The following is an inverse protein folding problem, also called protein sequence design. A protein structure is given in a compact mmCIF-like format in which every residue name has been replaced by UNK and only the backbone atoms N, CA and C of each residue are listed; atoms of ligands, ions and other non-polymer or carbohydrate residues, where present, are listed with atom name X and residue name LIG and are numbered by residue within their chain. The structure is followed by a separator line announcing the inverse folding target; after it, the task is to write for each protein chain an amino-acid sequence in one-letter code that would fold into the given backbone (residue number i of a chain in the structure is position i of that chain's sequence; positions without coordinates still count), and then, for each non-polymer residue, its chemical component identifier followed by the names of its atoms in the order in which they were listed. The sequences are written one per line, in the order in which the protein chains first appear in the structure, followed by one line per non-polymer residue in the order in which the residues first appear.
data_IF_730933270386
#
_entry.id   IF_730933270386
#
_cell.length_a   1.000
_cell.length_b   1.000
_cell.length_c   1.000
_cell.angle_alpha   90.00
_cell.angle_beta   90.00
_cell.angle_gamma   90.00
#
_symmetry.space_group_name_H-M   'P 1'
#
loop_
_entity.id
_entity.type
_entity.pdbx_description
1 polymer ?
#
# COMPACT_ATOMS: atom_id res chain seq x y z
N UNK A 1 7.15 15.97 27.93
CA UNK A 1 6.83 14.87 26.48
C UNK A 1 7.62 13.59 26.60
N UNK A 2 6.87 12.91 26.88
CA UNK A 2 7.47 11.52 27.37
C UNK A 2 7.34 10.30 26.61
N UNK A 3 6.77 10.93 24.71
CA UNK A 3 6.58 9.75 24.45
C UNK A 3 7.86 8.96 23.69
N UNK A 4 8.10 7.56 23.70
CA UNK A 4 9.03 6.33 22.93
C UNK A 4 8.83 6.63 21.82
N UNK A 5 9.78 5.95 21.09
CA UNK A 5 9.65 5.28 19.44
C UNK A 5 9.54 4.35 20.21
N UNK A 6 9.65 3.39 21.28
CA UNK A 6 9.56 2.07 21.50
C UNK A 6 7.40 1.79 21.61
N UNK A 7 7.18 2.93 22.44
CA UNK A 7 5.58 3.32 22.26
C UNK A 7 5.15 3.34 20.79
N UNK A 8 5.92 4.08 20.44
CA UNK A 8 4.71 4.21 18.88
C UNK A 8 5.07 2.71 17.89
N UNK A 9 6.36 2.33 18.06
CA UNK A 9 6.41 0.81 17.46
C UNK A 9 5.42 0.19 17.98
N UNK A 10 4.99 0.18 19.23
CA UNK A 10 4.70 -1.08 19.93
C UNK A 10 2.95 -1.09 19.26
N UNK A 11 2.36 0.20 19.59
CA UNK A 11 1.16 0.87 18.75
C UNK A 11 0.89 0.55 17.10
N UNK A 12 2.02 0.55 16.18
CA UNK A 12 2.00 0.40 14.75
C UNK A 12 2.14 -1.26 15.00
N UNK A 13 2.79 -2.03 15.12
CA UNK A 13 2.96 -3.30 15.75
C UNK A 13 1.55 -4.08 15.70
N UNK A 14 0.45 -3.42 16.84
CA UNK A 14 -0.74 -4.12 17.43
C UNK A 14 -1.85 -4.01 16.20
N UNK A 15 -1.72 -2.92 15.43
CA UNK A 15 -2.50 -2.74 14.67
C UNK A 15 -2.12 -3.85 13.22
N UNK A 16 -0.91 -3.39 12.93
CA UNK A 16 0.06 -4.33 11.92
C UNK A 16 -0.27 -5.89 11.31
N UNK A 17 -0.30 -6.39 12.98
CA UNK A 17 -0.73 -7.93 13.55
C UNK A 17 -2.11 -8.17 14.24
N UNK A 18 -2.74 -6.89 13.92
CA UNK A 18 -4.12 -7.43 14.82
C UNK A 18 -4.05 -7.97 16.15
N UNK A 19 -3.18 -8.11 16.27
CA UNK A 19 -3.24 -8.98 18.04
C UNK A 19 -1.78 -8.48 18.80
N UNK A 20 -2.01 -8.03 20.13
CA UNK A 20 -0.76 -7.75 20.97
C UNK A 20 0.29 -8.98 21.08
N UNK A 21 -0.58 -10.01 21.01
CA UNK A 21 0.11 -11.67 20.72
C UNK A 21 1.04 -11.29 19.65
N UNK A 22 0.74 -11.03 18.51
CA UNK A 22 1.37 -10.90 17.67
C UNK A 22 2.25 -9.81 17.25
N UNK A 23 2.29 -8.22 17.60
CA UNK A 23 3.04 -7.56 17.72
C UNK A 23 4.28 -8.00 18.52
N UNK A 24 4.02 -8.65 19.67
CA UNK A 24 4.90 -9.04 21.02
C UNK A 24 5.91 -9.80 20.40
N UNK A 25 5.62 -10.97 19.98
CA UNK A 25 6.03 -11.74 18.66
C UNK A 25 7.67 -11.33 17.49
N UNK A 26 6.85 -9.68 16.79
CA UNK A 26 7.54 -9.35 16.12
C UNK A 26 8.56 -8.18 16.86
N UNK A 27 8.28 -7.61 17.78
CA UNK A 27 9.10 -6.85 18.64
C UNK A 27 10.30 -7.81 19.60
N UNK A 28 9.85 -8.70 19.88
CA UNK A 28 10.90 -9.62 20.66
C UNK A 28 10.76 -9.23 21.90
N UNK A 29 9.34 -9.67 22.15
CA UNK A 29 8.62 -8.41 23.68
C UNK A 29 7.76 -9.60 24.44
N UNK A 30 7.76 -9.45 25.62
CA UNK A 30 6.44 -10.35 25.97
C UNK A 30 4.84 -9.35 25.91
N UNK A 31 3.63 -9.95 25.49
CA UNK A 31 2.57 -9.68 25.56
C UNK A 31 2.15 -8.30 26.30
N UNK A 32 2.44 -8.59 27.74
CA UNK A 32 2.44 -7.80 28.53
C UNK A 32 2.99 -6.34 28.52
N UNK A 33 4.47 -6.58 28.14
CA UNK A 33 5.33 -5.66 27.40
C UNK A 33 4.80 -4.30 26.60
N UNK A 34 4.33 -5.11 25.23
CA UNK A 34 3.52 -4.12 24.55
C UNK A 34 2.42 -3.60 25.11
N UNK A 35 1.52 -4.42 26.02
CA UNK A 35 0.22 -3.97 26.73
C UNK A 35 0.86 -2.45 27.62
N UNK A 36 1.54 -2.51 27.91
CA UNK A 36 2.34 -1.75 28.98
C UNK A 36 2.88 -0.30 27.49
N UNK A 37 3.43 -1.23 26.93
CA UNK A 37 3.44 0.24 26.00
C UNK A 37 2.82 0.92 25.27
N UNK A 38 1.63 0.57 24.55
CA UNK A 38 0.38 1.10 24.28
C UNK A 38 -0.30 1.86 25.28
N UNK A 39 -0.49 1.34 26.82
CA UNK A 39 -1.00 2.17 27.67
C UNK A 39 -0.22 3.57 27.92
N UNK A 40 0.78 3.51 28.54
CA UNK A 40 1.79 4.53 28.56
C UNK A 40 1.64 5.33 27.24
N UNK A 41 1.63 5.17 26.35
CA UNK A 41 1.07 5.88 24.70
C UNK A 41 -0.17 6.91 25.28
N UNK A 42 -1.02 5.73 25.08
CA UNK A 42 -2.85 6.41 25.34
C UNK A 42 -2.60 7.30 26.57
N UNK A 43 -1.65 7.33 28.14
CA UNK A 43 -1.63 8.07 28.78
C UNK A 43 -1.14 8.93 28.62
N UNK A 44 0.25 9.42 27.74
CA UNK A 44 0.71 10.56 27.84
C UNK A 44 0.11 10.94 26.51
N UNK A 45 -0.69 10.73 25.90
CA UNK A 45 -1.96 11.39 24.71
C UNK A 45 -2.97 12.05 25.51
N UNK A 46 -3.10 11.24 26.23
CA UNK A 46 -4.87 11.05 26.67
C UNK A 46 -5.87 10.93 25.83
N UNK A 47 -5.50 9.87 25.15
CA UNK A 47 -6.60 9.18 23.79
C UNK A 47 -5.95 7.86 24.13
N UNK A 48 -8.05 7.13 24.12
CA UNK A 48 -7.98 5.59 23.58
C UNK A 48 -7.57 5.87 22.23
N UNK A 49 -6.61 4.83 21.73
CA UNK A 49 -6.46 4.29 20.38
C UNK A 49 -6.42 2.57 20.14
N UNK A 50 -6.71 2.33 21.31
CA UNK A 50 -7.60 0.84 20.30
C UNK A 50 -8.95 0.83 21.51
N UNK A 51 -10.08 0.03 20.59
CA UNK A 51 -10.88 0.04 21.33
C UNK A 51 -11.24 -1.83 21.95
N UNK A 52 -11.57 -1.93 22.92
CA UNK A 52 -10.96 -2.31 23.85
C UNK A 52 -12.69 -3.05 24.25
N UNK A 53 -13.48 -2.56 23.49
CA UNK A 53 -15.21 -3.30 24.01
C UNK A 53 -15.46 -4.35 22.69
N UNK A 54 -14.87 -4.95 21.82
CA UNK A 54 -15.14 -5.38 20.86
C UNK A 54 -14.49 -7.36 21.17
N UNK A 55 -14.45 -8.10 21.21
CA UNK A 55 -13.66 -9.81 20.56
C UNK A 55 -12.09 -9.25 19.97
N UNK A 56 -12.40 -8.67 18.78
CA UNK A 56 -11.48 -8.29 18.26
C UNK A 56 -10.75 -6.72 18.29
N UNK A 57 -9.58 -6.61 18.05
CA UNK A 57 -8.63 -5.49 18.44
C UNK A 57 -9.29 -4.80 17.33
N UNK A 58 -9.57 -3.23 17.33
CA UNK A 58 -9.99 -2.50 16.41
C UNK A 58 -9.34 -1.11 16.94
N UNK A 59 -9.09 -0.21 15.83
CA UNK A 59 -8.79 1.21 16.31
C UNK A 59 -10.15 1.95 16.42
N UNK A 60 -9.83 2.97 17.55
CA UNK A 60 -10.84 3.84 17.48
C UNK A 60 -10.18 5.33 16.25
N UNK A 61 -10.98 5.88 16.47
CA UNK A 61 -10.91 7.43 15.25
C UNK A 61 -9.62 7.71 15.47
N UNK A 62 -9.26 8.72 16.63
CA UNK A 62 -8.03 8.95 17.31
C UNK A 62 -6.96 7.98 16.93
N UNK A 63 -7.26 6.44 16.75
CA UNK A 63 -5.98 5.71 16.59
C UNK A 63 -5.90 5.81 14.88
N UNK A 64 -6.81 5.44 14.34
CA UNK A 64 -6.73 5.89 12.96
C UNK A 64 -6.15 6.87 12.25
N UNK A 65 -6.76 7.91 13.12
CA UNK A 65 -5.78 9.39 12.86
C UNK A 65 -3.86 9.42 12.99
N UNK A 66 -3.85 8.62 14.35
CA UNK A 66 -2.84 9.18 14.98
C UNK A 66 -1.58 8.12 14.02
N UNK A 67 -2.07 6.90 13.59
CA UNK A 67 -1.82 5.82 12.94
C UNK A 67 -0.45 6.30 11.80
N UNK A 68 -1.08 7.14 10.89
CA UNK A 68 0.00 7.29 9.51
C UNK A 68 1.30 8.59 10.00
N UNK A 69 0.91 9.13 11.14
CA UNK A 69 1.99 10.07 11.79
C UNK A 69 2.94 9.08 12.45
N UNK A 70 2.47 8.23 13.18
CA UNK A 70 2.85 7.51 14.13
C UNK A 70 4.39 6.77 13.10
N UNK A 71 3.62 6.30 12.12
CA UNK A 71 4.24 5.51 10.96
C UNK A 71 5.41 6.52 10.57
N UNK A 72 5.38 7.38 9.82
CA UNK A 72 5.94 8.28 9.30
C UNK A 72 7.23 8.95 9.83
N UNK A 73 6.98 9.02 11.57
CA UNK A 73 7.87 9.26 12.35
C UNK A 73 9.03 8.03 12.80
N UNK A 74 8.23 6.62 12.79
CA UNK A 74 9.28 5.02 13.06
C UNK A 74 9.97 5.74 11.39
N UNK A 75 9.25 6.05 10.65
CA UNK A 75 9.92 5.89 9.26
C UNK A 75 11.11 6.67 9.18
N UNK A 76 11.16 7.93 9.37
CA UNK A 76 12.15 9.11 9.50
C UNK A 76 13.26 8.52 10.31
N UNK A 77 13.27 8.24 11.64
CA UNK A 77 13.97 7.78 12.35
C UNK A 77 14.62 6.69 11.69
N UNK A 78 13.92 5.71 10.95
CA UNK A 78 14.90 4.76 10.07
C UNK A 78 15.67 4.79 9.13
N UNK A 79 15.49 6.44 8.40
CA UNK A 79 15.93 7.04 7.09
C UNK A 79 17.19 7.61 8.05
N UNK A 80 17.08 8.04 9.02
CA UNK A 80 18.05 8.76 10.25
C UNK A 80 19.33 7.69 10.25
N UNK A 81 18.75 6.47 10.76
CA UNK A 81 19.88 5.36 11.25
C UNK A 81 20.49 4.61 9.52
N UNK A 82 20.04 5.06 8.48
CA UNK A 82 20.40 4.17 7.35
C UNK A 82 21.32 5.24 5.98
N UNK A 83 20.99 6.70 6.77
CA UNK A 83 22.28 8.19 6.42
C UNK A 83 23.24 7.45 7.07
N UNK A 84 23.24 8.10 8.38
CA UNK A 84 24.11 7.71 8.99
C UNK A 84 25.15 6.51 8.86
N UNK A 85 24.33 5.43 8.35
CA UNK A 85 25.97 3.91 7.75
C UNK A 85 25.97 4.30 6.48
N UNK A 86 25.56 5.15 5.63
CA UNK A 86 26.02 5.47 4.38
C UNK A 86 26.85 6.69 4.53
N UNK A 87 26.88 7.37 5.44
CA UNK A 87 28.19 8.57 5.33
C UNK A 87 28.91 7.72 5.92
N UNK A 88 29.64 6.88 6.84
CA UNK A 88 30.16 5.93 7.50
C UNK A 88 30.54 5.30 6.49
N UNK A 89 29.81 4.65 5.26
CA UNK A 89 30.38 4.07 4.36
C UNK A 89 31.03 4.95 2.46
N UNK A 90 30.71 6.04 2.56
CA UNK A 90 30.84 6.96 1.77
C UNK A 90 30.05 6.67 0.74
N UNK A 91 28.93 5.90 0.68
CA UNK A 91 27.99 6.29 -0.57
C UNK A 91 27.09 7.68 -0.91
N UNK A 92 27.52 7.82 -2.25
CA UNK A 92 26.23 8.97 -2.87
C UNK A 92 25.10 8.49 -2.85
N UNK A 93 24.51 8.39 -1.69
CA UNK A 93 22.85 8.53 -1.35
C UNK A 93 21.94 7.18 -2.16
N UNK A 94 20.71 7.63 -2.28
CA UNK A 94 19.68 6.53 -2.37
C UNK A 94 18.61 7.11 -2.88
N UNK A 95 17.88 6.53 -4.24
CA UNK A 95 16.77 6.47 -4.56
C UNK A 95 15.69 5.44 -4.19
N UNK A 96 15.10 5.52 -3.25
CA UNK A 96 14.03 4.82 -2.96
C UNK A 96 12.53 5.09 -3.85
N UNK A 97 11.59 4.19 -4.61
CA UNK A 97 10.92 4.16 -4.88
C UNK A 97 9.90 2.69 -5.21
N UNK A 98 8.49 3.34 -4.97
CA UNK A 98 7.65 2.37 -4.64
C UNK A 98 7.00 2.22 -5.94
N UNK A 99 6.52 1.15 -6.44
CA UNK A 99 5.30 0.68 -7.28
C UNK A 99 4.33 -0.38 -7.19
N UNK A 100 3.86 -0.70 -7.83
CA UNK A 100 2.94 -1.65 -7.98
C UNK A 100 3.54 -3.10 -9.08
N UNK A 101 3.62 -4.08 -8.18
CA UNK A 101 4.35 -5.29 -9.19
C UNK A 101 4.34 -5.46 -10.58
N UNK A 102 3.18 -5.47 -11.39
CA UNK A 102 3.02 -4.95 -12.61
C UNK A 102 3.83 -4.23 -13.15
N UNK A 103 4.41 -2.81 -12.53
CA UNK A 103 4.91 -2.12 -13.36
C UNK A 103 6.56 -2.19 -12.62
N UNK A 104 6.62 -2.48 -11.33
CA UNK A 104 8.14 -2.57 -11.24
C UNK A 104 8.73 -3.96 -12.09
N UNK A 105 7.82 -5.08 -12.41
CA UNK A 105 8.64 -6.06 -13.50
C UNK A 105 7.87 -5.93 -14.93
N UNK A 106 7.82 -4.37 -15.73
CA UNK A 106 7.42 -3.70 -16.48
C UNK A 106 8.57 -2.61 -17.25
N UNK A 107 8.00 -1.71 -17.46
CA UNK A 107 8.67 -0.50 -18.32
C UNK A 107 9.69 0.51 -17.04
N UNK A 108 9.01 0.31 -15.93
CA UNK A 108 9.87 0.91 -14.56
C UNK A 108 11.08 0.16 -14.06
N UNK A 109 11.54 -1.40 -14.90
CA UNK A 109 12.79 -1.81 -14.35
C UNK A 109 13.52 -1.27 -15.49
N UNK A 110 13.47 -1.05 -16.47
CA UNK A 110 14.36 -0.55 -17.68
C UNK A 110 15.00 0.94 -17.41
N UNK A 111 13.59 2.12 -17.18
CA UNK A 111 13.83 3.34 -16.40
C UNK A 111 14.91 3.36 -15.29
N UNK A 112 14.19 2.03 -14.58
CA UNK A 112 15.37 2.27 -13.17
C UNK A 112 16.85 1.92 -13.61
N UNK A 113 16.63 0.97 -14.44
CA UNK A 113 18.08 0.49 -15.06
C UNK A 113 18.96 1.31 -15.48
N UNK A 114 18.42 1.92 -16.70
CA UNK A 114 19.30 3.33 -17.87
C UNK A 114 19.53 4.35 -15.91
N UNK A 115 18.73 4.46 -15.47
CA UNK A 115 19.27 5.17 -14.52
C UNK A 115 20.51 5.13 -13.38
N UNK A 116 20.39 3.87 -13.24
CA UNK A 116 21.45 3.14 -12.82
C UNK A 116 23.27 3.64 -13.30
N UNK A 117 22.13 2.87 -14.34
CA UNK A 117 23.91 3.16 -15.37
C UNK A 117 24.64 4.47 -15.57
N UNK A 118 23.43 5.66 -15.53
CA UNK A 118 23.85 7.02 -15.61
C UNK A 118 24.27 7.88 -14.15
N UNK A 119 23.84 6.90 -13.46
CA UNK A 119 24.23 7.31 -12.24
C UNK A 119 24.52 6.32 -11.20
N UNK A 120 25.96 5.74 -11.28
CA UNK A 120 26.69 4.74 -11.06
C UNK A 120 26.79 4.68 -9.03
N UNK A 121 26.62 6.10 -8.74
CA UNK A 121 27.01 6.42 -7.47
C UNK A 121 26.01 6.21 -6.87
N UNK A 122 24.66 5.96 -7.40
CA UNK A 122 23.10 6.40 -6.45
C UNK A 122 22.82 4.67 -6.53
N UNK A 123 22.49 4.68 -4.81
CA UNK A 123 21.91 3.13 -4.78
C UNK A 123 20.55 2.95 -5.09
N UNK A 124 19.34 2.48 -5.50
CA UNK A 124 18.42 2.41 -6.18
C UNK A 124 18.15 1.45 -5.20
N UNK A 125 16.67 1.85 -4.45
CA UNK A 125 15.99 0.67 -3.72
C UNK A 125 14.58 0.52 -4.40
N UNK A 126 13.89 -0.15 -4.70
CA UNK A 126 12.23 -0.88 -5.15
C UNK A 126 12.01 -1.34 -4.08
N UNK A 127 10.58 -1.13 -4.20
CA UNK A 127 9.97 -1.54 -3.03
C UNK A 127 8.71 -1.93 -3.95
N UNK A 128 8.42 -3.12 -4.16
CA UNK A 128 7.02 -3.79 -4.82
C UNK A 128 5.84 -3.66 -3.57
N UNK A 129 4.57 -3.47 -3.79
CA UNK A 129 3.65 -2.97 -3.63
C UNK A 129 2.38 -3.77 -3.66
N UNK A 130 1.42 -3.81 -3.01
CA UNK A 130 -0.05 -3.44 -4.17
C UNK A 130 -0.69 -2.09 -4.55
N UNK A 131 -0.92 -2.08 -5.64
CA UNK A 131 -1.18 -0.83 -6.40
C UNK A 131 -2.29 0.18 -5.14
N UNK A 132 -2.62 -0.56 -4.13
CA UNK A 132 -3.36 0.79 -3.75
C UNK A 132 -2.78 0.95 -2.40
N UNK A 133 -1.84 0.45 -1.91
CA UNK A 133 -0.55 0.75 -1.01
C UNK A 133 0.13 1.82 -1.38
N UNK A 134 0.69 2.48 -2.33
CA UNK A 134 1.41 3.30 -3.37
C UNK A 134 1.47 4.92 -2.73
N UNK A 135 0.48 4.80 -2.64
CA UNK A 135 0.38 6.51 -2.32
C UNK A 135 0.44 6.60 -0.74
N UNK A 136 0.08 5.42 0.21
CA UNK A 136 0.09 5.90 1.72
C UNK A 136 1.94 5.20 1.43
N UNK A 137 2.42 4.55 0.81
CA UNK A 137 3.68 4.43 1.08
C UNK A 137 4.97 5.38 1.16
N UNK A 138 4.61 6.61 0.34
CA UNK A 138 5.43 7.64 -0.33
C UNK A 138 4.70 8.44 1.03
N UNK A 139 3.28 8.52 1.13
CA UNK A 139 2.65 9.61 2.23
C UNK A 139 3.46 9.20 3.95
N UNK A 140 3.66 8.26 3.80
CA UNK A 140 4.28 8.08 5.43
C UNK A 140 6.17 7.82 4.98
N UNK A 141 6.33 8.48 4.15
CA UNK A 141 7.94 8.94 4.17
C UNK A 141 8.83 7.32 3.52
N UNK A 142 8.02 6.98 3.51
CA UNK A 142 9.02 5.02 3.50
C UNK A 142 9.54 5.40 1.82
N UNK A 143 9.61 6.02 0.98
CA UNK A 143 10.31 5.88 -0.35
C UNK A 143 9.78 7.59 -0.69
N UNK A 144 10.89 8.00 -1.85
CA UNK A 144 10.82 9.78 -2.28
C UNK A 144 10.11 9.48 -3.75
N UNK A 145 10.07 9.02 -3.98
CA UNK A 145 9.08 8.41 -5.26
C UNK A 145 8.31 7.06 -5.20
N UNK A 146 6.83 7.32 -5.87
CA UNK A 146 5.45 6.31 -6.19
C UNK A 146 5.09 6.23 -7.10
N UNK A 147 5.23 5.13 -8.07
CA UNK A 147 4.84 5.05 -9.67
C UNK A 147 3.57 4.16 -9.54
N UNK A 148 2.78 4.88 -10.11
CA UNK A 148 1.02 4.02 -9.54
C UNK A 148 -0.26 4.51 -10.15
N UNK A 149 -1.14 3.52 -10.51
CA UNK A 149 -2.28 4.43 -10.90
C UNK A 149 -2.84 5.57 -10.55
N UNK A 150 -3.52 6.44 -10.79
CA UNK A 150 -4.43 7.21 -9.97
C UNK A 150 -5.43 7.01 -8.97
N UNK A 151 -5.27 7.72 -7.92
CA UNK A 151 -5.74 7.82 -6.71
C UNK A 151 -5.69 9.10 -5.68
N UNK A 152 -6.58 8.64 -5.22
CA UNK A 152 -7.01 9.83 -4.26
C UNK A 152 -5.57 10.35 -3.08
N UNK A 153 -5.37 11.49 -3.54
CA UNK A 153 -3.97 11.65 -2.74
C UNK A 153 -4.55 12.61 -1.94
N UNK A 154 -3.63 13.65 -0.80
CA UNK A 154 -4.24 14.00 0.16
C UNK A 154 -2.82 15.29 -0.65
N UNK A 155 -3.12 16.60 0.40
CA UNK A 155 -1.95 17.79 0.69
C UNK A 155 -0.99 17.48 0.70
N UNK A 156 -0.13 16.72 1.38
CA UNK A 156 1.07 16.07 1.63
C UNK A 156 1.84 15.04 0.72
N UNK A 157 0.61 15.13 -0.52
CA UNK A 157 1.50 14.22 -1.40
C UNK A 157 1.73 14.81 -2.74
N UNK A 158 2.73 15.45 -3.22
CA UNK A 158 2.43 15.91 -4.95
C UNK A 158 2.30 14.88 -6.15
N UNK A 159 1.58 15.04 -6.79
CA UNK A 159 1.26 14.14 -8.09
C UNK A 159 1.54 14.74 -9.76
N UNK A 160 2.22 14.00 -10.30
CA UNK A 160 2.37 14.27 -11.69
C UNK A 160 2.09 13.27 -12.59
N UNK A 161 1.09 13.76 -13.41
CA UNK A 161 0.43 13.05 -14.66
C UNK A 161 1.99 12.54 -15.35
N UNK A 162 1.77 10.74 -15.69
CA UNK A 162 2.67 10.44 -16.54
C UNK A 162 2.37 9.64 -18.34
N UNK A 163 1.55 8.85 -18.12
CA UNK A 163 0.53 8.42 -19.08
C UNK A 163 -0.66 7.69 -18.88
N UNK A 164 -1.51 7.67 -19.75
CA UNK A 164 -2.82 7.11 -20.12
C UNK A 164 -2.83 5.44 -20.24
N UNK A 165 -2.96 4.81 -19.27
CA UNK A 165 -3.24 3.06 -19.78
C UNK A 165 -4.33 2.87 -20.06
N UNK A 166 -4.54 1.72 -20.86
CA UNK A 166 -6.67 1.16 -21.65
C UNK A 166 -6.68 -0.03 -20.37
N UNK A 167 -7.72 0.38 -19.87
CA UNK A 167 -8.84 -0.67 -19.32
C UNK A 167 -8.80 -1.67 -20.48
N UNK A 168 -8.59 -3.41 -19.71
CA UNK A 168 -8.56 -4.36 -20.55
C UNK A 168 -9.23 -5.04 -19.97
N UNK A 169 -10.24 -6.02 -20.71
CA UNK A 169 -10.85 -7.49 -20.05
C UNK A 169 -10.48 -8.47 -20.40
N UNK A 170 -9.92 -9.62 -19.47
CA UNK A 170 -9.00 -10.43 -19.18
C UNK A 170 -9.66 -11.41 -19.21
N UNK A 171 -10.14 -12.69 -19.54
CA UNK A 171 -11.43 -13.43 -19.21
C UNK A 171 -10.27 -15.20 -19.72
N UNK A 172 -10.71 -15.86 -18.95
CA UNK A 172 -10.47 -17.50 -19.69
C UNK A 172 -10.72 -17.67 -21.06
N UNK A 173 -9.36 -19.13 -21.44
CA UNK A 173 -9.74 -18.95 -22.60
C UNK A 173 -10.95 -19.74 -23.11
N UNK A 174 -12.14 -20.27 -22.32
CA UNK A 174 -12.79 -20.73 -22.56
C UNK A 174 -14.39 -19.82 -22.77
N UNK A 175 -14.28 -18.74 -22.45
CA UNK A 175 -14.53 -17.79 -21.99
C UNK A 175 -15.39 -16.95 -23.43
N UNK A 176 -16.74 -16.77 -23.81
CA UNK A 176 -17.14 -16.42 -25.02
C UNK A 176 -16.54 -14.78 -25.41
N UNK A 177 -15.93 -14.29 -24.77
CA UNK A 177 -15.36 -13.30 -25.51
C UNK A 177 -13.95 -13.32 -25.26
N UNK A 178 -13.13 -14.58 -25.21
CA UNK A 178 -11.96 -14.47 -25.43
C UNK A 178 -10.91 -14.19 -26.53
N UNK A 179 -11.65 -14.96 -28.02
CA UNK A 179 -11.33 -14.42 -29.21
C UNK A 179 -11.94 -13.35 -29.84
N UNK A 180 -12.75 -12.32 -28.99
CA UNK A 180 -13.45 -10.89 -29.30
C UNK A 180 -12.44 -9.78 -29.63
N UNK A 181 -12.34 -9.02 -30.42
CA UNK A 181 -11.36 -7.89 -30.32
C UNK A 181 -11.86 -6.64 -29.38
N UNK A 182 -13.46 -6.86 -29.04
CA UNK A 182 -13.83 -5.68 -28.13
C UNK A 182 -15.49 -6.50 -27.80
N UNK A 183 -15.75 -5.86 -26.29
CA UNK A 183 -16.73 -6.91 -25.97
C UNK A 183 -18.13 -5.35 -25.27
N UNK A 184 -19.22 -5.42 -25.77
CA UNK A 184 -20.03 -4.42 -25.13
C UNK A 184 -20.03 -4.10 -23.39
N UNK A 185 -19.90 -3.22 -22.85
CA UNK A 185 -20.48 -3.23 -21.02
C UNK A 185 -21.83 -3.89 -21.01
N UNK A 186 -22.83 -3.89 -21.32
CA UNK A 186 -23.76 -4.34 -21.37
C UNK A 186 -24.18 -5.59 -21.34
N UNK A 187 -23.47 -6.46 -22.10
CA UNK A 187 -22.80 -7.39 -22.56
C UNK A 187 -22.43 -8.26 -21.14
N UNK A 188 -21.78 -7.78 -20.56
CA UNK A 188 -20.97 -8.36 -19.24
C UNK A 188 -21.62 -8.51 -17.96
N UNK A 189 -22.94 -7.97 -18.09
CA UNK A 189 -23.67 -7.72 -16.61
C UNK A 189 -24.43 -8.81 -15.91
N UNK A 190 -24.15 -10.14 -16.69
CA UNK A 190 -24.05 -11.35 -15.54
C UNK A 190 -22.89 -12.07 -15.85
N UNK A 191 -21.77 -11.69 -16.02
CA UNK A 191 -20.40 -11.90 -15.25
C UNK A 191 -19.97 -12.14 -14.03
N UNK A 192 -18.86 -12.97 -13.54
CA UNK A 192 -18.82 -13.21 -12.24
C UNK A 192 -17.15 -12.50 -12.43
N UNK A 193 -16.96 -11.58 -11.56
CA UNK A 193 -15.39 -10.81 -11.58
C UNK A 193 -14.41 -11.80 -10.92
N UNK A 194 -13.56 -11.19 -10.97
CA UNK A 194 -12.30 -11.51 -9.99
C UNK A 194 -11.26 -10.01 -9.85
N UNK A 195 -12.35 -9.62 -8.70
CA UNK A 195 -11.79 -8.05 -8.73
C UNK A 195 -9.63 -8.25 -8.35
N UNK A 196 -9.43 -7.54 -9.15
CA UNK A 196 -7.66 -7.00 -8.98
C UNK A 196 -7.63 -5.27 -8.32
N UNK A 197 -7.51 -5.18 -7.25
CA UNK A 197 -7.05 -3.68 -6.17
C UNK A 197 -8.74 -3.69 -5.96
N UNK A 198 -9.22 -3.34 -4.35
CA UNK A 198 -10.44 -2.65 -4.47
C UNK A 198 -10.72 -1.06 -5.07
N UNK A 199 -9.62 -0.62 -4.93
CA UNK A 199 -9.81 0.70 -5.58
C UNK A 199 -9.82 1.05 -7.16
N UNK A 200 -9.01 -0.23 -7.95
CA UNK A 200 -9.03 0.12 -9.29
C UNK A 200 -10.49 -0.68 -9.77
N UNK A 201 -11.47 -1.96 -8.81
CA UNK A 201 -12.81 -1.83 -9.09
C UNK A 201 -14.10 -0.45 -9.29
N UNK A 202 -13.47 0.23 -7.89
CA UNK A 202 -14.12 0.97 -7.71
C UNK A 202 -14.17 2.21 -8.63
N UNK A 203 -12.70 2.38 -9.11
CA UNK A 203 -12.47 4.07 -10.00
C UNK A 203 -13.12 3.50 -11.55
N UNK A 204 -13.48 1.47 -12.28
CA UNK A 204 -13.50 1.39 -13.00
C UNK A 204 -15.39 2.00 -13.04
N UNK A 205 -15.97 1.05 -11.78
CA UNK A 205 -17.80 1.76 -12.01
C UNK A 205 -17.53 3.01 -11.46
N UNK A 206 -16.66 3.72 -10.96
CA UNK A 206 -17.66 5.35 -11.06
C UNK A 206 -17.15 5.55 -12.56
N UNK A 207 -16.41 5.75 -13.22
CA UNK A 207 -16.23 5.81 -14.43
C UNK A 207 -17.32 5.33 -15.84
N UNK A 208 -17.37 4.15 -15.51
CA UNK A 208 -18.49 3.44 -16.29
C UNK A 208 -20.30 4.18 -16.05
N UNK A 209 -20.13 4.27 -14.60
CA UNK A 209 -21.39 5.10 -14.41
C UNK A 209 -21.20 6.79 -14.81
N UNK A 210 -20.55 7.29 -14.62
CA UNK A 210 -20.20 8.64 -15.42
C UNK A 210 -20.64 8.58 -17.07
N UNK A 211 -19.91 7.62 -17.69
CA UNK A 211 -20.40 7.89 -19.03
C UNK A 211 -21.63 6.86 -19.48
N UNK A 212 -22.40 6.40 -17.95
CA UNK A 212 -24.40 6.06 -18.58
C UNK A 212 -24.44 4.83 -18.12
N UNK A 213 -23.39 3.96 -17.93
CA UNK A 213 -22.78 2.53 -18.03
C UNK A 213 -23.01 1.91 -16.68
N UNK A 214 -24.18 1.00 -16.39
CA UNK A 214 -24.97 0.50 -14.83
C UNK A 214 -24.21 -1.07 -15.39
N UNK A 215 -23.04 -1.04 -14.45
CA UNK A 215 -22.67 -2.75 -14.61
C UNK A 215 -22.41 -3.14 -13.02
N UNK A 216 -23.02 -3.94 -12.70
CA UNK A 216 -22.49 -4.79 -11.38
C UNK A 216 -21.35 -5.47 -11.11
N UNK A 217 -20.36 -5.33 -10.38
CA UNK A 217 -19.42 -5.86 -9.99
C UNK A 217 -19.75 -7.23 -8.99
N UNK A 218 -20.31 -8.27 -9.58
CA UNK A 218 -20.65 -9.32 -8.64
C UNK A 218 -18.65 -10.03 -8.55
N UNK A 219 -18.37 -9.47 -7.69
CA UNK A 219 -16.99 -10.10 -7.29
C UNK A 219 -17.17 -11.56 -6.28
N UNK A 220 -16.37 -12.59 -7.23
CA UNK A 220 -16.72 -13.72 -6.52
C UNK A 220 -15.01 -14.24 -6.05
N UNK A 221 -14.05 -13.22 -6.50
CA UNK A 221 -13.16 -13.44 -5.25
C UNK A 221 -12.36 -11.74 -5.37
N UNK A 222 -11.62 -11.36 -4.25
CA UNK A 222 -10.69 -9.90 -4.51
C UNK A 222 -9.29 -10.44 -4.10
N UNK A 223 -8.76 -10.07 -5.17
CA UNK A 223 -6.88 -10.46 -4.92
C UNK A 223 -5.99 -8.85 -4.81
N UNK A 224 -4.97 -8.14 -4.24
CA UNK A 224 -4.04 -7.98 -4.35
C UNK A 224 -3.06 -7.71 -5.35
N UNK A 225 -3.26 -8.64 -6.30
CA UNK A 225 -2.11 -9.06 -7.37
C UNK A 225 -2.96 -9.62 -9.07
N UNK A 226 -2.38 -8.86 -9.76
CA UNK A 226 -3.07 -9.24 -11.09
C UNK A 226 -2.32 -10.54 -11.41
N UNK A 227 -1.33 -10.88 -11.02
CA UNK A 227 -0.72 -12.62 -11.63
C UNK A 227 -2.10 -13.66 -10.77
N UNK A 228 -2.11 -13.02 -9.53
CA UNK A 228 -3.12 -13.84 -9.00
C UNK A 228 -4.55 -14.09 -9.40
N UNK A 229 -5.53 -12.72 -9.97
CA UNK A 229 -6.35 -12.92 -10.43
C UNK A 229 -6.22 -13.29 -11.84
N UNK A 230 -5.05 -13.81 -12.41
CA UNK A 230 -4.93 -14.14 -13.83
C UNK A 230 -5.14 -15.54 -13.66
N UNK A 231 -4.68 -16.16 -12.66
CA UNK A 231 -4.20 -17.59 -12.19
C UNK A 231 -5.90 -18.29 -11.69
N UNK A 232 -6.33 -17.44 -11.15
CA UNK A 232 -7.81 -17.64 -10.56
C UNK A 232 -8.98 -17.62 -12.16
N UNK A 233 -8.72 -16.77 -13.23
CA UNK A 233 -9.44 -16.65 -14.64
C UNK A 233 -9.52 -17.74 -15.24
N UNK A 234 -9.08 -18.86 -14.85
CA UNK A 234 -8.93 -20.51 -16.19
C UNK A 234 -10.09 -21.00 -16.24
#
# INVERSE_FOLDING_TARGET
MNISLRQMRAFAAVTQYGSFTGAARQLSLTQSAVSMLVQQLEQELRLQLFDRSRTAITLTEAGKNLLPRAQRILEDVRQVVEGASEIRALRRGFLRVTTSQMMACTWVASVLNDFGQQHPDISIRLKDVVADDVVDTVRHGAVELGIGPERPVSDDVARTFLMHVPFRLVCAPGHPAYDKPSVAWKDLRRERWISYSNEFTRYLDRCLQAHGHDLPFHSVSDVGYLTTAMALAR
#
